data_IF_077643895625
#
_entry.id   IF_077643895625
#
_cell.length_a   1.000
_cell.length_b   1.000
_cell.length_c   1.000
_cell.angle_alpha   90.00
_cell.angle_beta   90.00
_cell.angle_gamma   90.00
#
_symmetry.space_group_name_H-M   'P 1'
#
loop_
_entity.id
_entity.type
_entity.pdbx_description
1 polymer ?
#
# COMPACT_ATOMS: atom_id res chain seq x y z
N UNK A 1 5.17 -15.74 -18.60
CA UNK A 1 5.89 -14.07 -18.35
C UNK A 1 5.01 -13.31 -17.33
N UNK A 2 5.19 -14.38 -16.02
CA UNK A 2 4.11 -14.16 -15.11
C UNK A 2 4.03 -12.93 -14.16
N UNK A 3 4.47 -11.87 -14.65
CA UNK A 3 4.67 -10.49 -14.06
C UNK A 3 3.24 -9.55 -13.68
N UNK A 4 3.15 -9.51 -13.34
CA UNK A 4 1.99 -8.14 -12.52
C UNK A 4 2.34 -6.67 -13.25
N UNK A 5 1.16 -5.94 -14.11
CA UNK A 5 1.48 -4.74 -14.67
C UNK A 5 0.97 -4.08 -13.47
N UNK A 6 1.61 -2.57 -13.76
CA UNK A 6 1.55 -1.82 -12.69
C UNK A 6 0.40 -1.31 -12.38
N UNK A 7 -0.69 -1.88 -13.58
CA UNK A 7 -2.33 -1.31 -13.33
C UNK A 7 -2.84 -2.24 -11.90
N UNK A 8 -2.33 -4.24 -12.54
CA UNK A 8 -3.04 -4.81 -11.37
C UNK A 8 -2.44 -4.99 -10.63
N UNK A 9 -1.16 -4.40 -9.77
CA UNK A 9 -0.56 -3.83 -9.10
C UNK A 9 -1.31 -3.05 -8.03
N UNK A 10 -1.87 -2.09 -8.62
CA UNK A 10 -2.36 -0.92 -8.28
C UNK A 10 -4.23 -1.11 -7.91
N UNK A 11 -4.67 -1.86 -8.65
CA UNK A 11 -5.69 -2.43 -8.20
C UNK A 11 -6.00 -3.60 -7.24
N UNK A 12 -4.92 -4.25 -7.19
CA UNK A 12 -5.05 -5.27 -5.99
C UNK A 12 -4.54 -4.82 -4.25
N UNK A 13 -3.35 -3.56 -4.68
CA UNK A 13 -2.86 -2.63 -3.60
C UNK A 13 -3.62 -1.80 -2.90
N UNK A 14 -5.32 -1.67 -3.66
CA UNK A 14 -6.31 -0.60 -3.57
C UNK A 14 -5.29 0.91 -3.79
N UNK A 15 -4.37 1.37 -4.78
CA UNK A 15 -4.26 2.52 -4.92
C UNK A 15 -5.45 3.40 -5.29
N UNK A 16 -5.38 4.53 -4.90
CA UNK A 16 -5.99 5.58 -5.43
C UNK A 16 -5.50 7.07 -5.35
N UNK A 17 -6.13 7.53 -6.04
CA UNK A 17 -5.31 9.69 -5.63
C UNK A 17 -5.93 10.49 -5.09
N UNK A 18 -5.04 11.29 -4.36
CA UNK A 18 -5.57 12.37 -3.57
C UNK A 18 -4.98 13.07 -4.20
N UNK A 19 -5.85 14.95 -4.39
CA UNK A 19 -5.76 15.95 -4.14
C UNK A 19 -4.60 15.87 -3.11
N UNK A 20 -3.47 16.48 -3.64
CA UNK A 20 -2.78 17.61 -2.33
C UNK A 20 -3.13 19.08 -1.75
N UNK A 21 -3.96 19.90 -2.73
CA UNK A 21 -4.28 20.59 -2.53
C UNK A 21 -3.11 22.07 -2.53
N UNK A 22 -2.46 22.12 -3.48
CA UNK A 22 -1.74 23.08 -3.88
C UNK A 22 -2.40 23.93 -5.01
N UNK A 23 -3.03 25.09 -4.38
CA UNK A 23 -3.77 25.91 -5.08
C UNK A 23 -3.47 26.37 -6.60
N UNK A 24 -4.17 25.55 -7.65
CA UNK A 24 -3.76 26.41 -9.14
C UNK A 24 -2.89 24.92 -9.93
N UNK A 25 -2.67 24.19 -8.95
CA UNK A 25 -1.83 22.91 -10.06
C UNK A 25 -2.04 21.37 -9.60
N UNK A 26 -3.09 21.12 -10.24
CA UNK A 26 -3.56 19.95 -10.08
C UNK A 26 -2.78 18.76 -9.61
N UNK A 27 -1.91 18.82 -8.70
CA UNK A 27 -0.79 18.04 -7.95
C UNK A 27 -1.93 16.90 -6.95
N UNK A 28 -2.16 15.45 -7.32
CA UNK A 28 -2.21 14.43 -6.76
C UNK A 28 -1.08 13.57 -6.66
N UNK A 29 -1.49 13.17 -5.32
CA UNK A 29 -0.13 12.04 -4.49
C UNK A 29 -1.29 10.76 -4.36
N UNK A 30 -0.25 9.64 -5.07
CA UNK A 30 -1.02 8.21 -5.13
C UNK A 30 -0.79 7.69 -3.66
N UNK A 31 -1.59 6.88 -3.34
CA UNK A 31 -1.78 6.08 -1.89
C UNK A 31 -2.46 5.11 -1.97
N UNK A 32 -2.05 3.75 -1.35
CA UNK A 32 -2.36 2.18 -1.66
C UNK A 32 -2.92 2.33 0.02
N UNK A 33 -4.02 1.22 -0.26
CA UNK A 33 -4.46 0.47 0.77
C UNK A 33 -3.42 -0.19 1.58
N UNK A 34 -2.90 -0.92 0.39
CA UNK A 34 -1.83 -2.10 0.74
C UNK A 34 -0.35 -1.63 0.14
N UNK A 35 0.69 -2.25 0.95
CA UNK A 35 2.54 -1.84 0.25
C UNK A 35 2.30 -2.28 -1.02
N UNK A 36 2.21 -1.50 -1.82
CA UNK A 36 2.62 -1.81 -3.24
C UNK A 36 4.62 -3.00 -3.03
N UNK A 37 4.75 -3.69 -4.04
CA UNK A 37 5.50 -4.86 -3.95
C UNK A 37 7.03 -4.43 -3.74
N UNK A 38 7.19 -3.20 -4.06
CA UNK A 38 8.78 -2.16 -3.85
C UNK A 38 8.73 -1.37 -2.01
N UNK A 39 7.94 -0.65 -2.07
CA UNK A 39 7.51 -0.80 -0.81
C UNK A 39 7.65 -1.80 0.76
N UNK A 40 6.90 -2.64 -0.28
CA UNK A 40 7.17 -3.96 0.60
C UNK A 40 8.53 -4.66 1.12
N UNK A 41 9.67 -4.59 -0.18
CA UNK A 41 10.49 -4.77 -0.31
C UNK A 41 11.49 -4.08 0.09
N UNK A 42 11.22 -3.06 0.58
CA UNK A 42 12.42 -2.07 1.28
C UNK A 42 12.17 -2.14 2.77
N UNK A 43 11.27 -2.40 3.56
CA UNK A 43 10.28 -1.84 4.83
C UNK A 43 10.66 -2.94 6.25
N UNK A 44 11.76 -3.64 5.56
CA UNK A 44 12.46 -4.81 6.72
C UNK A 44 11.45 -5.93 7.38
N UNK A 45 10.43 -5.85 6.59
CA UNK A 45 9.59 -7.15 7.02
C UNK A 45 9.42 -8.21 5.42
N UNK A 46 10.23 -7.97 4.65
CA UNK A 46 10.86 -8.71 3.73
C UNK A 46 11.60 -9.75 3.78
N UNK A 47 11.41 -10.76 4.47
CA UNK A 47 12.34 -11.79 5.40
C UNK A 47 12.33 -13.21 4.14
N UNK A 48 11.38 -13.11 3.46
CA UNK A 48 11.53 -14.69 2.25
C UNK A 48 10.12 -15.69 3.27
N UNK A 49 9.84 -15.33 4.30
CA UNK A 49 8.52 -16.01 4.83
C UNK A 49 7.70 -14.85 5.63
N UNK A 50 6.57 -15.47 5.58
CA UNK A 50 5.26 -14.57 7.09
C UNK A 50 5.73 -14.48 8.38
N UNK A 51 6.84 -13.61 8.40
CA UNK A 51 7.35 -13.22 10.26
C UNK A 51 6.09 -12.65 11.24
N UNK A 52 6.02 -13.14 12.17
CA UNK A 52 5.46 -12.58 13.53
C UNK A 52 4.93 -11.04 13.41
N UNK A 53 6.13 -10.49 12.84
CA UNK A 53 5.92 -8.90 12.54
C UNK A 53 4.71 -8.77 11.60
N UNK A 54 5.17 -9.33 10.72
CA UNK A 54 4.92 -9.03 9.11
C UNK A 54 2.90 -9.22 9.64
N UNK A 55 2.54 -10.45 10.41
CA UNK A 55 1.02 -10.62 10.64
C UNK A 55 0.64 -9.03 11.28
N UNK A 56 1.67 -9.23 12.87
CA UNK A 56 1.30 -7.82 13.43
C UNK A 56 0.84 -6.52 12.78
N UNK A 57 1.84 -6.10 12.05
CA UNK A 57 1.78 -5.03 10.67
C UNK A 57 0.79 -5.28 10.26
N UNK A 58 -0.01 -6.03 9.26
CA UNK A 58 -1.27 -6.61 8.97
C UNK A 58 -2.26 -6.15 9.54
N UNK A 59 -2.98 -7.20 10.98
CA UNK A 59 -3.42 -7.03 11.55
C UNK A 59 -3.65 -5.33 12.09
N UNK A 60 -2.86 -4.55 12.22
CA UNK A 60 -2.61 -2.82 12.84
C UNK A 60 -3.14 -1.84 11.75
N UNK A 61 -3.05 -3.08 10.45
CA UNK A 61 -3.34 -1.88 8.91
C UNK A 61 -4.61 -2.17 9.20
N UNK A 62 -4.83 -3.70 9.05
CA UNK A 62 -6.92 -3.62 8.56
C UNK A 62 -7.19 -2.87 9.67
N UNK A 63 -6.94 -3.19 11.09
CA UNK A 63 -8.01 -1.83 12.41
C UNK A 63 -8.17 -0.71 11.81
N UNK A 64 -6.63 -0.02 11.45
CA UNK A 64 -6.88 1.01 10.56
C UNK A 64 -7.88 1.94 9.29
N UNK A 65 -7.52 0.28 8.39
CA UNK A 65 -8.59 0.39 7.61
C UNK A 65 -9.69 0.77 7.82
N UNK A 66 -10.52 -0.47 8.90
CA UNK A 66 -11.64 -0.71 9.66
C UNK A 66 -12.59 0.61 9.98
N UNK A 67 -11.46 1.51 10.66
CA UNK A 67 -11.92 2.74 11.18
C UNK A 67 -12.40 1.99 12.49
N UNK A 68 -12.08 3.45 13.73
CA UNK A 68 -12.63 2.81 15.08
C UNK A 68 -14.17 2.56 14.91
N UNK A 69 -14.46 1.59 15.24
CA UNK A 69 -15.99 1.83 15.59
C UNK A 69 -16.56 2.17 16.11
#
# INVERSE_FOLDING_TARGET
DDHLTEEEIDLICGTYEVATGMDGIHQTAARSWWPRPGAWRSCGLNCGYWSRDAESWFQNRLNVIRGPG
#
